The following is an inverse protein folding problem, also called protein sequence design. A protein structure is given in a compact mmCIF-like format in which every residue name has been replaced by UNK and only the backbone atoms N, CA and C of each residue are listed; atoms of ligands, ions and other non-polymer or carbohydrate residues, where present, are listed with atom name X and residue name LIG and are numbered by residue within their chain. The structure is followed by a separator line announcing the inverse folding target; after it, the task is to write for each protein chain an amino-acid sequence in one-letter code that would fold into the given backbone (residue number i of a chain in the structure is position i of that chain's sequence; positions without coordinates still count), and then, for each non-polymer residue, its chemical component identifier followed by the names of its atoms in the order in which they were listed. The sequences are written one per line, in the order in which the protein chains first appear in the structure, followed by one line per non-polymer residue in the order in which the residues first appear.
data_IF_767139952121
#
_entry.id   IF_767139952121
#
_cell.length_a   1.000
_cell.length_b   1.000
_cell.length_c   1.000
_cell.angle_alpha   90.00
_cell.angle_beta   90.00
_cell.angle_gamma   90.00
#
_symmetry.space_group_name_H-M   'P 1'
#
loop_
_entity.id
_entity.type
_entity.pdbx_description
1 polymer ?
#
# COMPACT_ATOMS: atom_id res chain seq x y z
N UNK A 1 -4.46 -2.34 -19.56
CA UNK A 1 -4.69 -3.73 -19.12
C UNK A 1 -3.58 -4.41 -18.94
N UNK A 2 -2.70 -4.86 -20.50
CA UNK A 2 -1.81 -5.82 -19.92
C UNK A 2 -0.47 -5.44 -18.90
N UNK A 3 -0.34 -4.28 -19.35
CA UNK A 3 0.70 -3.29 -18.41
C UNK A 3 0.61 -3.89 -17.08
N UNK A 4 -0.59 -3.10 -16.87
CA UNK A 4 -0.83 -3.31 -15.15
C UNK A 4 -1.33 -4.45 -14.42
N UNK A 5 -1.23 -5.71 -15.23
CA UNK A 5 -1.25 -7.03 -14.41
C UNK A 5 0.27 -7.30 -14.78
N UNK A 6 0.59 -7.16 -15.66
CA UNK A 6 2.63 -7.35 -15.64
C UNK A 6 3.02 -7.04 -14.21
N UNK A 7 2.88 -5.64 -13.97
CA UNK A 7 3.61 -4.29 -13.14
C UNK A 7 2.95 -5.66 -11.63
N UNK A 8 1.72 -5.63 -11.19
CA UNK A 8 1.17 -6.28 -9.94
C UNK A 8 2.34 -8.18 -9.87
N UNK A 9 2.13 -8.92 -10.91
CA UNK A 9 2.90 -9.68 -11.28
C UNK A 9 4.47 -9.48 -11.04
N UNK A 10 5.32 -8.56 -11.74
CA UNK A 10 6.58 -8.13 -11.30
C UNK A 10 6.50 -7.92 -9.41
N UNK A 11 6.05 -7.08 -8.87
CA UNK A 11 5.76 -7.04 -7.46
C UNK A 11 5.68 -8.15 -6.43
N UNK A 12 5.09 -9.21 -6.79
CA UNK A 12 4.81 -10.12 -6.17
C UNK A 12 6.34 -10.87 -6.32
N UNK A 13 7.16 -11.29 -7.83
CA UNK A 13 7.98 -12.08 -8.04
C UNK A 13 9.10 -11.13 -6.93
N UNK A 14 9.12 -9.87 -7.49
CA UNK A 14 10.35 -9.10 -6.54
C UNK A 14 9.54 -8.40 -5.60
N UNK A 15 8.90 -9.36 -4.65
CA UNK A 15 8.31 -9.10 -3.51
C UNK A 15 9.69 -8.55 -2.37
N UNK A 16 10.90 -8.97 -2.46
CA UNK A 16 11.99 -8.16 -1.60
C UNK A 16 12.28 -6.73 -1.97
N UNK A 17 11.78 -6.00 -3.20
CA UNK A 17 11.84 -4.26 -3.20
C UNK A 17 10.72 -3.73 -3.14
N UNK A 18 9.59 -4.67 -1.82
CA UNK A 18 8.72 -3.73 -1.43
C UNK A 18 9.21 -3.59 0.01
N UNK A 19 9.15 -2.14 0.31
CA UNK A 19 9.78 -1.72 1.64
C UNK A 19 8.83 -0.42 2.23
N UNK A 20 9.14 -0.48 3.53
CA UNK A 20 8.46 1.04 4.22
C UNK A 20 6.55 0.42 4.58
N UNK A 21 6.47 -0.58 4.49
CA UNK A 21 5.15 -1.03 4.53
C UNK A 21 4.25 -0.06 6.07
N UNK A 22 3.20 0.99 5.19
CA UNK A 22 3.12 1.81 6.54
C UNK A 22 1.07 0.93 6.54
N UNK A 23 0.59 0.78 7.78
CA UNK A 23 -0.71 0.23 7.59
C UNK A 23 -1.10 1.41 8.65
N UNK A 24 -2.46 1.78 7.71
CA UNK A 24 -2.92 2.71 7.80
C UNK A 24 -4.51 2.81 7.96
N UNK A 25 -5.45 2.22 8.94
CA UNK A 25 -6.81 2.30 8.46
C UNK A 25 -7.14 0.76 7.53
N UNK A 26 -7.54 1.10 6.56
CA UNK A 26 -8.27 0.37 5.79
C UNK A 26 -7.18 0.49 4.37
N UNK A 27 -6.89 1.64 4.20
CA UNK A 27 -5.70 1.25 2.70
C UNK A 27 -4.27 1.15 3.55
N UNK A 28 -3.28 0.40 3.09
CA UNK A 28 -1.87 0.25 3.34
C UNK A 28 -0.94 0.44 1.91
N UNK A 29 -0.13 1.11 3.05
CA UNK A 29 1.18 1.58 1.89
C UNK A 29 2.69 1.37 1.90
N UNK A 30 3.01 1.45 0.87
CA UNK A 30 4.40 0.74 0.68
C UNK A 30 5.12 1.44 -0.20
N UNK A 31 6.38 1.08 -0.18
CA UNK A 31 7.21 1.84 -1.67
C UNK A 31 7.81 0.41 -2.37
N UNK A 32 7.97 0.70 -3.68
CA UNK A 32 8.52 -0.16 -4.62
C UNK A 32 9.73 0.06 -4.77
N UNK A 33 10.73 -0.83 -4.97
CA UNK A 33 12.16 -0.21 -5.67
C UNK A 33 12.98 0.57 -5.27
N UNK A 34 12.55 1.55 -3.70
CA UNK A 34 12.83 2.33 -3.32
C UNK A 34 12.88 3.63 -3.78
N UNK A 35 11.42 3.76 -4.66
CA UNK A 35 11.24 5.23 -5.17
C UNK A 35 9.89 5.21 -5.21
N UNK A 36 8.73 4.25 -5.78
CA UNK A 36 7.30 4.65 -5.90
C UNK A 36 6.78 4.34 -4.38
N UNK A 37 5.55 5.37 -4.69
CA UNK A 37 5.10 4.99 -3.48
C UNK A 37 3.81 4.59 -4.35
N UNK A 38 2.93 3.33 -3.21
CA UNK A 38 1.70 2.36 -3.44
C UNK A 38 0.76 2.29 -2.34
N UNK A 39 -0.39 2.50 -2.91
CA UNK A 39 -1.20 2.34 -1.83
C UNK A 39 -2.29 0.59 -2.04
N UNK A 40 -2.75 0.38 -1.07
CA UNK A 40 -3.24 -0.83 -1.43
C UNK A 40 -4.49 -1.45 -0.40
N UNK A 41 -6.01 -1.14 -1.35
CA UNK A 41 -7.28 -1.45 -0.13
C UNK A 41 -8.28 -2.25 -0.31
N UNK A 42 -8.54 -3.29 0.58
CA UNK A 42 -9.67 -4.27 0.71
C UNK A 42 -11.02 -3.58 0.71
N UNK A 43 -11.74 -3.33 -0.11
CA UNK A 43 -13.10 -2.64 -0.18
C UNK A 43 -14.20 -3.96 0.58
N UNK A 44 -15.15 -3.26 0.83
CA UNK A 44 -15.98 -4.09 1.43
C UNK A 44 -16.78 -4.92 0.84
N UNK A 45 -16.96 -5.07 -0.72
CA UNK A 45 -17.66 -5.89 -1.50
C UNK A 45 -16.29 -6.53 -2.28
N UNK A 46 -14.78 -6.77 -1.21
CA UNK A 46 -13.86 -7.81 -1.45
C UNK A 46 -13.34 -7.29 -2.62
N UNK A 47 -13.50 -6.25 -3.61
CA UNK A 47 -12.64 -5.95 -4.49
C UNK A 47 -11.30 -4.93 -3.85
N UNK A 48 -10.47 -5.65 -4.26
CA UNK A 48 -9.18 -4.74 -4.50
C UNK A 48 -8.74 -3.58 -4.90
N UNK A 49 -8.18 -2.44 -4.12
CA UNK A 49 -7.69 -1.60 -4.99
C UNK A 49 -6.07 -1.38 -4.78
N UNK A 50 -5.42 -1.01 -5.87
CA UNK A 50 -4.37 -0.30 -5.86
C UNK A 50 -3.73 0.63 -6.63
N UNK A 51 -3.23 1.95 -5.65
CA UNK A 51 -3.13 3.08 -6.46
C UNK A 51 -1.94 2.97 -6.41
N UNK A 52 -1.25 3.81 -7.69
CA UNK A 52 -0.02 4.66 -7.37
C UNK A 52 -0.03 6.02 -6.77
N UNK A 53 0.95 6.47 -6.43
CA UNK A 53 1.00 8.06 -5.69
C UNK A 53 2.37 8.68 -6.54
N UNK A 54 2.73 8.90 -7.44
CA UNK A 54 3.88 9.26 -8.74
C UNK A 54 4.28 10.62 -7.46
N UNK A 55 3.65 11.88 -6.82
CA UNK A 55 4.43 12.58 -6.62
C UNK A 55 4.98 12.74 -5.30
N UNK A 56 4.57 11.03 -4.84
CA UNK A 56 5.15 11.02 -3.45
C UNK A 56 6.60 9.95 -3.93
N UNK A 57 7.69 9.81 -2.93
CA UNK A 57 8.90 9.13 -2.83
C UNK A 57 8.70 8.95 -1.30
N UNK A 58 8.39 9.24 -0.36
CA UNK A 58 7.84 8.49 1.10
C UNK A 58 6.69 7.98 1.65
N UNK A 59 5.93 7.25 2.27
CA UNK A 59 4.87 6.52 2.52
C UNK A 59 4.63 7.59 4.15
N UNK A 60 5.45 7.98 4.60
CA UNK A 60 5.16 9.19 5.92
C UNK A 60 4.69 10.00 5.21
N UNK A 61 4.54 10.95 4.14
CA UNK A 61 3.86 12.25 3.09
C UNK A 61 2.68 11.79 3.11
N UNK A 62 2.12 10.18 3.24
CA UNK A 62 0.55 9.99 2.91
C UNK A 62 -0.48 10.67 3.47
N UNK A 63 -0.47 11.26 4.91
CA UNK A 63 -1.31 11.74 5.45
C UNK A 63 -1.40 13.18 4.63
N UNK A 64 -0.81 13.45 3.43
CA UNK A 64 -1.33 14.66 2.73
C UNK A 64 -2.12 14.20 1.23
N UNK A 65 -2.12 12.56 1.12
CA UNK A 65 -2.64 12.07 -0.07
C UNK A 65 -3.99 11.92 0.20
N UNK A 66 -4.50 11.43 1.31
CA UNK A 66 -5.84 11.21 1.93
C UNK A 66 -6.56 12.44 1.85
N UNK A 67 -5.98 13.59 1.93
CA UNK A 67 -6.49 14.80 1.94
C UNK A 67 -6.99 15.51 0.80
N UNK A 68 -6.02 14.81 -0.47
CA UNK A 68 -6.16 15.32 -1.82
C UNK A 68 -6.84 14.99 -2.98
N UNK A 69 -6.81 13.30 -2.60
CA UNK A 69 -8.14 12.77 -3.50
C UNK A 69 -7.54 12.42 -4.66
N UNK A 70 -6.98 13.33 -5.71
CA UNK A 70 -7.08 13.65 -6.90
C UNK A 70 -5.74 12.94 -7.91
N UNK A 71 -4.48 12.79 -7.51
CA UNK A 71 -3.40 12.09 -8.26
C UNK A 71 -2.99 11.25 -8.34
N UNK A 72 -3.86 10.38 -7.81
CA UNK A 72 -3.40 8.71 -8.11
C UNK A 72 -3.37 7.81 -9.36
N UNK A 73 -2.89 7.01 -9.76
CA UNK A 73 -3.58 6.20 -10.57
C UNK A 73 -3.75 4.89 -9.89
N UNK A 74 -5.50 4.42 -10.15
CA UNK A 74 -5.79 3.31 -9.59
C UNK A 74 -5.96 2.31 -10.24
N UNK A 75 -6.09 0.91 -9.93
CA UNK A 75 -6.20 -0.29 -10.83
C UNK A 75 -7.28 -1.01 -9.79
N UNK A 76 -8.50 -1.41 -10.23
CA UNK A 76 -9.33 -2.37 -9.65
C UNK A 76 -9.44 -3.89 -9.85
N UNK A 77 -8.92 -4.72 -8.76
CA UNK A 77 -9.47 -6.34 -9.57
C UNK A 77 -10.18 -6.63 -9.96
N UNK A 78 -11.28 -6.17 -10.11
CA UNK A 78 -12.73 -6.21 -10.71
C UNK A 78 -12.58 -5.64 -12.42
N UNK A 79 -11.76 -5.13 -12.48
CA UNK A 79 -10.91 -4.75 -13.95
C UNK A 79 -10.55 -5.77 -14.82
N UNK A 80 -10.19 -6.76 -14.18
CA UNK A 80 -9.06 -8.12 -14.39
C UNK A 80 -10.10 -9.36 -14.67
N UNK A 81 -9.72 -10.65 -15.04
CA UNK A 81 -10.21 -11.45 -15.20
C UNK A 81 -10.12 -12.69 -13.75
N UNK A 82 -10.91 -13.09 -13.30
CA UNK A 82 -11.09 -13.92 -11.91
C UNK A 82 -9.34 -14.41 -11.83
N UNK A 83 -8.50 -15.32 -12.78
CA UNK A 83 -7.21 -15.23 -12.26
C UNK A 83 -6.20 -14.23 -12.42
N UNK A 84 -6.33 -13.06 -12.84
CA UNK A 84 -5.79 -12.05 -12.75
C UNK A 84 -5.80 -11.24 -11.11
N UNK A 85 -7.19 -11.53 -10.75
CA UNK A 85 -7.38 -10.54 -9.45
C UNK A 85 -6.91 -11.67 -8.19
N UNK A 86 -6.86 -13.17 -8.40
CA UNK A 86 -6.14 -13.70 -7.54
C UNK A 86 -4.59 -12.95 -6.93
N UNK A 87 -4.03 -12.28 -8.52
CA UNK A 87 -2.60 -11.83 -8.18
C UNK A 87 -2.47 -10.05 -7.17
N UNK A 88 -4.34 -9.59 -7.45
CA UNK A 88 -4.13 -8.87 -6.37
C UNK A 88 -4.51 -9.14 -5.01
N UNK A 89 -4.69 -10.69 -4.27
CA UNK A 89 -4.55 -10.92 -3.40
C UNK A 89 -3.83 -11.48 -2.53
N UNK A 90 -2.84 -12.22 -3.11
CA UNK A 90 -1.49 -12.54 -3.23
C UNK A 90 -0.70 -11.10 -2.73
N UNK A 91 -0.52 -10.60 -3.63
CA UNK A 91 0.40 -8.89 -3.11
C UNK A 91 -0.78 -8.23 -1.64
N UNK A 92 -2.11 -8.12 -1.50
CA UNK A 92 -2.43 -8.00 -0.47
C UNK A 92 -1.86 -8.51 0.53
N UNK A 93 -1.94 -9.76 0.73
CA UNK A 93 -1.91 -10.79 1.67
C UNK A 93 0.28 -10.62 2.00
N UNK A 94 0.47 -10.19 0.71
CA UNK A 94 2.45 -10.22 1.09
C UNK A 94 2.45 -8.60 1.61
N UNK A 95 1.60 -7.73 1.71
CA UNK A 95 1.71 -6.41 2.32
C UNK A 95 1.20 -6.10 4.19
N UNK A 96 0.31 -6.77 4.17
CA UNK A 96 -0.18 -7.06 5.02
C UNK A 96 0.35 -7.72 6.36
N UNK A 97 1.29 -8.73 5.71
CA UNK A 97 2.27 -9.75 6.77
C UNK A 97 3.31 -9.16 6.75
N UNK A 98 3.91 -8.08 5.75
CA UNK A 98 5.02 -7.38 6.07
C UNK A 98 5.52 -6.67 6.75
N UNK A 99 3.79 -5.96 6.91
CA UNK A 99 3.42 -4.14 7.57
C UNK A 99 3.93 -4.69 8.85
N UNK A 100 4.91 -3.43 9.19
CA UNK A 100 4.36 -2.77 11.06
C UNK A 100 3.43 -2.04 11.08
N UNK A 101 2.31 -2.80 12.01
CA UNK A 101 1.33 -1.90 12.42
C UNK A 101 2.09 -0.45 13.39
N UNK A 102 1.41 0.45 13.01
CA UNK A 102 1.86 1.78 13.82
C UNK A 102 1.42 1.74 15.03
N UNK A 103 2.62 1.14 15.72
CA UNK A 103 2.54 1.29 17.19
C UNK A 103 1.89 2.51 17.97
N UNK A 104 0.88 2.89 17.75
CA UNK A 104 0.69 4.49 18.96
C UNK A 104 0.72 4.22 20.31
N UNK A 105 0.96 3.24 20.81
CA UNK A 105 1.53 3.37 22.00
C UNK A 105 2.91 3.39 22.21
N UNK A 106 3.98 3.19 21.49
CA UNK A 106 5.33 3.11 21.26
C UNK A 106 5.06 5.27 20.97
N UNK A 107 4.52 5.64 20.49
CA UNK A 107 4.34 7.28 20.20
C UNK A 107 4.17 8.24 21.40
N UNK A 108 2.93 7.24 21.74
CA UNK A 108 2.31 7.85 23.49
C UNK A 108 3.39 7.64 24.44
N UNK A 109 4.33 6.50 24.15
CA UNK A 109 5.31 6.29 25.10
C UNK A 109 6.65 7.64 25.12
N UNK A 110 6.63 7.79 23.45
CA UNK A 110 7.72 8.93 23.53
C UNK A 110 7.28 10.32 23.82
N UNK A 111 5.66 10.66 23.56
CA UNK A 111 5.57 12.18 23.91
C UNK A 111 5.56 12.16 25.95
N UNK A 112 4.80 11.07 26.23
CA UNK A 112 5.03 10.28 27.82
C UNK A 112 6.20 10.85 28.60
N UNK A 113 7.12 10.14 27.89
CA UNK A 113 8.44 9.83 28.21
C UNK A 113 9.54 11.48 28.29
N UNK A 114 9.35 12.08 27.25
CA UNK A 114 9.42 13.48 26.92
C UNK A 114 9.31 14.16 28.53
N UNK A 115 8.80 13.60 29.79
CA UNK A 115 8.50 14.87 30.76
C UNK A 115 8.86 13.88 31.95
N UNK A 116 9.87 13.09 32.20
CA UNK A 116 10.63 12.48 33.25
C UNK A 116 11.50 13.02 33.48
#
# INVERSE_FOLDING_TARGET
MIKNILTIKSMIINKHKITDILIHGREHFFRYDNKYVWGILKREDGVIALSCYPQFNDVRDIEHCLLTGDNCITFSSNEFEAHESISFKDLYTIIISGGKKIDYTRILDDIIGAHV
#
